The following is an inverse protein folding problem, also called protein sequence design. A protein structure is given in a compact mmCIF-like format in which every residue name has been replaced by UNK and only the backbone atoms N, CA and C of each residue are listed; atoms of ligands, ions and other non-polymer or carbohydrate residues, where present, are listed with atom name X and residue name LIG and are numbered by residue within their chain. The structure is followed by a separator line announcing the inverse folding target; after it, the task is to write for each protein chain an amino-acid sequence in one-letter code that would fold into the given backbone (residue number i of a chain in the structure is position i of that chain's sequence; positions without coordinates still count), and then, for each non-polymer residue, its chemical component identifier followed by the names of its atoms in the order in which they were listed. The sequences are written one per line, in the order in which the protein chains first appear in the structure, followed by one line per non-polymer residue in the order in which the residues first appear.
data_IF_800821531200
#
_entry.id   IF_800821531200
#
_cell.length_a   1.000
_cell.length_b   1.000
_cell.length_c   1.000
_cell.angle_alpha   90.00
_cell.angle_beta   90.00
_cell.angle_gamma   90.00
#
_symmetry.space_group_name_H-M   'P 1'
#
loop_
_entity.id
_entity.type
_entity.pdbx_description
1 polymer ?
#
# COMPACT_ATOMS: atom_id res chain seq x y z
N UNK A 1 5.78 3.66 -42.91
CA UNK A 1 5.87 3.23 -41.25
C UNK A 1 4.92 2.43 -40.58
N UNK A 2 3.62 2.27 -41.46
CA UNK A 2 2.70 1.22 -41.02
C UNK A 2 3.00 0.33 -41.03
N UNK A 3 3.36 -0.02 -42.26
CA UNK A 3 3.97 -1.62 -42.69
C UNK A 3 5.04 -2.21 -41.87
N UNK A 4 6.10 -1.79 -41.56
CA UNK A 4 7.07 -1.78 -41.15
C UNK A 4 6.86 -2.43 -39.55
N UNK A 5 5.70 -1.53 -38.53
CA UNK A 5 5.10 -1.72 -37.62
C UNK A 5 4.61 -2.93 -37.22
N UNK A 6 3.71 -3.20 -38.57
CA UNK A 6 2.93 -4.50 -38.64
C UNK A 6 3.63 -5.65 -38.70
N UNK A 7 5.10 -5.84 -39.76
CA UNK A 7 5.72 -6.93 -40.07
C UNK A 7 6.38 -7.22 -38.82
N UNK A 8 6.87 -6.44 -38.06
CA UNK A 8 7.54 -6.28 -36.90
C UNK A 8 6.81 -6.52 -35.27
N UNK A 9 5.73 -6.48 -35.72
CA UNK A 9 4.76 -7.42 -34.75
C UNK A 9 4.12 -9.07 -35.25
N UNK A 10 4.11 -9.34 -36.58
CA UNK A 10 4.03 -10.74 -37.05
C UNK A 10 5.38 -11.50 -37.20
N UNK A 11 6.45 -11.10 -36.33
CA UNK A 11 7.51 -11.83 -36.29
C UNK A 11 8.36 -11.88 -37.75
N UNK A 12 8.28 -10.71 -39.11
CA UNK A 12 8.69 -11.21 -40.06
C UNK A 12 10.50 -10.14 -40.14
N UNK A 13 11.24 -10.48 -39.14
CA UNK A 13 12.43 -9.81 -39.33
C UNK A 13 13.14 -9.70 -40.40
N UNK A 14 13.13 -10.71 -41.59
CA UNK A 14 13.83 -10.83 -42.48
C UNK A 14 13.46 -10.17 -43.79
N UNK A 15 12.26 -9.51 -43.52
CA UNK A 15 11.69 -8.57 -45.00
C UNK A 15 12.38 -7.11 -44.30
N UNK A 16 12.54 -6.97 -43.15
CA UNK A 16 12.56 -5.65 -42.58
C UNK A 16 14.03 -5.39 -43.13
N UNK A 17 14.86 -6.03 -43.05
CA UNK A 17 16.50 -6.04 -43.60
C UNK A 17 16.47 -5.95 -44.63
N UNK A 18 15.75 -6.20 -45.89
CA UNK A 18 16.20 -5.73 -47.33
C UNK A 18 15.87 -4.69 -47.71
N UNK A 19 15.33 -3.98 -46.97
CA UNK A 19 15.24 -1.99 -47.17
C UNK A 19 16.25 -1.53 -47.03
N UNK A 20 16.50 -0.80 -48.68
CA UNK A 20 17.66 -0.27 -48.72
C UNK A 20 17.67 1.60 -48.59
N UNK A 21 16.35 1.64 -47.45
CA UNK A 21 16.64 3.16 -47.38
C UNK A 21 16.88 3.14 -46.04
N UNK A 22 18.23 3.55 -45.93
CA UNK A 22 18.90 3.95 -43.93
C UNK A 22 18.17 4.76 -43.24
N UNK A 23 17.91 5.85 -43.62
CA UNK A 23 16.72 6.60 -42.75
C UNK A 23 15.82 5.57 -42.27
N UNK A 24 15.22 5.39 -43.08
CA UNK A 24 14.08 4.79 -42.55
C UNK A 24 13.99 3.57 -41.32
N UNK A 25 15.32 2.68 -41.64
CA UNK A 25 16.03 1.74 -40.83
C UNK A 25 16.49 2.77 -39.11
N UNK A 26 16.84 3.72 -39.37
CA UNK A 26 17.55 4.48 -37.95
C UNK A 26 16.43 4.80 -37.26
N UNK A 27 15.68 5.49 -38.06
CA UNK A 27 13.93 5.73 -37.16
C UNK A 27 13.53 4.46 -36.64
N UNK A 28 12.99 3.56 -37.24
CA UNK A 28 12.85 1.93 -36.66
C UNK A 28 14.00 1.57 -35.29
N UNK A 29 15.04 2.13 -35.66
CA UNK A 29 16.46 1.54 -33.81
C UNK A 29 15.19 2.56 -33.02
N UNK A 30 15.72 3.31 -33.30
CA UNK A 30 15.13 4.94 -32.51
C UNK A 30 13.64 4.68 -31.72
N UNK A 31 13.15 4.32 -32.49
CA UNK A 31 11.74 3.65 -32.19
C UNK A 31 11.40 2.33 -31.20
N UNK A 32 12.86 1.28 -31.57
CA UNK A 32 12.64 0.11 -30.65
C UNK A 32 13.53 0.12 -29.55
N UNK A 33 14.46 0.96 -29.90
CA UNK A 33 15.05 1.49 -28.45
C UNK A 33 14.09 2.46 -27.34
N UNK A 34 13.65 3.05 -27.76
CA UNK A 34 12.35 4.25 -27.20
C UNK A 34 11.58 3.06 -26.36
N UNK A 35 11.05 1.88 -27.77
CA UNK A 35 10.34 0.46 -26.64
C UNK A 35 10.92 -0.07 -25.68
N UNK A 36 12.10 -0.62 -25.84
CA UNK A 36 12.78 -0.95 -24.92
C UNK A 36 12.89 -0.40 -23.80
N UNK A 37 13.25 0.91 -24.06
CA UNK A 37 13.31 1.95 -22.27
C UNK A 37 12.27 1.73 -21.78
N UNK A 38 11.27 1.88 -22.73
CA UNK A 38 9.93 1.85 -21.62
C UNK A 38 9.28 1.03 -21.47
N UNK A 39 9.64 -0.45 -21.78
CA UNK A 39 9.56 -1.79 -21.11
C UNK A 39 10.51 -1.88 -19.78
N UNK A 40 11.63 -1.15 -20.08
CA UNK A 40 12.62 -1.78 -18.75
C UNK A 40 12.03 -0.50 -17.85
N UNK A 41 11.17 -0.01 -17.96
CA UNK A 41 10.45 1.52 -16.90
C UNK A 41 9.51 0.73 -16.56
N UNK A 42 8.77 0.12 -16.87
CA UNK A 42 7.31 -0.71 -16.62
C UNK A 42 7.79 -1.98 -16.07
N UNK A 43 8.74 -2.83 -16.44
CA UNK A 43 9.45 -3.38 -15.60
C UNK A 43 10.17 -3.43 -14.06
N UNK A 44 10.59 -2.30 -13.90
CA UNK A 44 10.93 -1.38 -12.47
C UNK A 44 9.85 -1.36 -12.05
N UNK A 45 8.80 -0.05 -12.23
CA UNK A 45 8.04 0.14 -11.33
C UNK A 45 7.25 -1.01 -11.45
N UNK A 46 6.57 -2.06 -12.06
CA UNK A 46 6.05 -3.43 -11.38
C UNK A 46 7.08 -4.26 -10.16
N UNK A 47 8.44 -4.37 -10.25
CA UNK A 47 9.10 -5.02 -9.70
C UNK A 47 9.03 -3.96 -8.53
N UNK A 48 9.13 -2.33 -7.91
CA UNK A 48 8.97 -1.68 -7.27
C UNK A 48 7.63 -1.85 -6.16
N UNK A 49 6.39 -2.01 -6.43
CA UNK A 49 5.74 -2.33 -7.09
C UNK A 49 4.89 -3.58 -6.34
N UNK A 50 5.79 -4.49 -6.90
CA UNK A 50 5.49 -5.73 -5.59
C UNK A 50 6.46 -5.97 -4.60
N UNK A 51 7.30 -5.32 -4.35
CA UNK A 51 8.17 -5.45 -3.19
C UNK A 51 7.69 -4.48 -2.19
N UNK A 52 6.82 -3.46 -2.35
CA UNK A 52 6.43 -2.51 -1.47
C UNK A 52 5.05 -3.09 -1.08
N UNK A 53 4.06 -4.05 -2.19
CA UNK A 53 2.99 -4.94 -1.62
C UNK A 53 3.71 -5.87 -0.69
N UNK A 54 4.42 -6.25 -0.57
CA UNK A 54 5.70 -7.50 0.49
C UNK A 54 5.79 -6.98 1.57
N UNK A 55 6.49 -5.73 1.44
CA UNK A 55 6.83 -4.96 2.66
C UNK A 55 5.59 -4.46 3.23
N UNK A 56 4.29 -4.72 2.75
CA UNK A 56 3.45 -3.91 3.33
C UNK A 56 2.82 -5.08 4.01
N UNK A 57 2.60 -6.33 3.47
CA UNK A 57 1.93 -7.54 4.28
C UNK A 57 2.58 -8.25 4.99
N UNK A 58 3.99 -7.82 5.23
CA UNK A 58 5.16 -8.08 5.78
C UNK A 58 4.70 -7.54 7.22
N UNK A 59 4.60 -6.00 7.30
CA UNK A 59 4.57 -5.16 8.25
C UNK A 59 2.93 -5.44 8.98
N UNK A 60 2.00 -5.66 8.35
CA UNK A 60 0.83 -6.11 8.76
C UNK A 60 0.36 -7.01 9.69
N UNK A 61 1.67 -8.46 9.25
CA UNK A 61 1.90 -9.74 9.56
C UNK A 61 2.23 -9.36 11.21
N UNK A 62 3.39 -8.52 11.31
CA UNK A 62 4.09 -8.08 12.33
C UNK A 62 3.22 -7.42 13.27
N UNK A 63 2.44 -6.60 12.89
CA UNK A 63 1.47 -5.32 13.39
C UNK A 63 0.53 -6.42 14.35
N UNK A 64 -0.08 -7.31 13.56
CA UNK A 64 -1.28 -8.49 13.85
C UNK A 64 -0.43 -9.33 15.34
N UNK A 65 0.70 -9.78 14.93
CA UNK A 65 1.26 -10.85 15.45
C UNK A 65 1.43 -10.34 17.16
N UNK A 66 2.02 -9.37 17.30
CA UNK A 66 1.56 -8.53 18.98
C UNK A 66 0.42 -8.61 19.27
N UNK A 67 -0.44 -7.97 19.27
CA UNK A 67 -1.69 -8.23 20.15
C UNK A 67 -2.32 -9.27 19.83
N UNK A 68 -2.13 -10.20 18.71
CA UNK A 68 -2.41 -11.63 18.81
C UNK A 68 -1.91 -12.57 19.97
N UNK A 69 -0.67 -12.62 19.92
CA UNK A 69 0.08 -13.19 20.98
C UNK A 69 -0.01 -12.71 22.75
N UNK A 70 -0.50 -11.25 22.88
CA UNK A 70 -0.94 -10.41 23.88
C UNK A 70 -2.46 -11.27 24.58
N UNK A 71 -3.63 -11.25 23.49
CA UNK A 71 -4.71 -11.42 23.65
C UNK A 71 -4.28 -13.49 24.54
N UNK A 72 -3.58 -14.02 23.35
CA UNK A 72 -3.27 -15.32 23.74
C UNK A 72 -2.70 -15.71 25.43
N UNK A 73 -1.84 -14.79 25.74
CA UNK A 73 -1.28 -14.65 27.23
C UNK A 73 -2.32 -14.34 28.04
N UNK A 74 -3.17 -13.41 27.99
CA UNK A 74 -3.99 -12.97 28.48
C UNK A 74 -5.18 -14.39 29.05
N UNK A 75 -5.93 -14.82 27.90
CA UNK A 75 -6.67 -15.55 27.92
C UNK A 75 -6.24 -17.06 28.76
N UNK A 76 -4.64 -16.91 28.58
CA UNK A 76 -4.44 -18.61 29.12
C UNK A 76 -3.93 -18.14 30.41
N UNK A 77 -3.32 -16.94 30.53
CA UNK A 77 -3.36 -16.78 32.45
C UNK A 77 -5.16 -16.45 33.07
N UNK A 78 -6.14 -16.09 32.38
CA UNK A 78 -7.78 -16.09 32.87
C UNK A 78 -8.15 -16.88 32.90
N UNK A 79 -7.74 -18.17 32.02
CA UNK A 79 -7.77 -19.69 32.35
C UNK A 79 -7.47 -20.24 33.50
N UNK A 80 -6.40 -19.84 34.45
CA UNK A 80 -6.10 -19.93 35.74
C UNK A 80 -6.88 -20.26 36.96
N UNK A 81 -6.93 -21.34 37.68
CA UNK A 81 -8.07 -21.65 38.70
C UNK A 81 -8.30 -20.30 40.37
N UNK A 82 -6.96 -19.88 39.88
CA UNK A 82 -6.06 -19.54 41.66
C UNK A 82 -5.79 -17.93 41.32
N UNK A 83 -6.31 -17.00 40.25
CA UNK A 83 -6.24 -15.58 40.13
C UNK A 83 -7.36 -14.99 41.30
N UNK A 84 -6.38 -13.63 42.04
CA UNK A 84 -7.64 -13.15 42.55
C UNK A 84 -8.18 -12.11 41.60
N UNK A 85 -9.56 -11.57 42.29
CA UNK A 85 -10.44 -10.65 41.43
C UNK A 85 -9.50 -9.40 40.86
N UNK A 86 -8.56 -8.79 41.46
CA UNK A 86 -8.41 -8.08 41.12
C UNK A 86 -7.14 -8.76 40.12
N UNK A 87 -6.74 -9.21 40.02
CA UNK A 87 -5.37 -9.88 38.59
C UNK A 87 -6.48 -10.25 37.64
N UNK A 88 -7.85 -10.75 38.17
CA UNK A 88 -8.57 -11.26 36.83
C UNK A 88 -8.79 -9.81 35.86
N UNK A 89 -9.17 -8.25 37.00
CA UNK A 89 -9.75 -7.06 36.37
C UNK A 89 -8.52 -6.95 35.41
N UNK A 90 -7.40 -6.88 35.89
CA UNK A 90 -6.30 -6.60 35.57
C UNK A 90 -5.83 -7.40 33.86
N UNK A 91 -6.08 -8.44 33.55
CA UNK A 91 -5.98 -9.29 32.48
C UNK A 91 -7.10 -8.72 31.82
N UNK A 92 -8.12 -8.75 32.60
CA UNK A 92 -9.55 -7.97 31.26
C UNK A 92 -9.28 -6.57 30.79
N UNK A 93 -8.42 -6.14 31.07
CA UNK A 93 -8.32 -4.42 31.00
C UNK A 93 -7.41 -4.56 29.69
N UNK A 94 -5.79 -5.81 30.00
CA UNK A 94 -5.37 -6.11 29.13
C UNK A 94 -5.71 -6.54 27.61
N UNK A 95 -6.75 -7.55 28.17
CA UNK A 95 -7.09 -8.10 26.39
C UNK A 95 -7.70 -6.64 26.25
N UNK A 96 -8.95 -6.26 26.38
CA UNK A 96 -9.55 -4.97 25.91
C UNK A 96 -8.52 -4.49 25.07
N UNK A 97 -7.37 -3.89 25.70
CA UNK A 97 -6.53 -2.90 24.94
C UNK A 97 -5.78 -3.58 23.54
N UNK A 98 -5.45 -4.58 23.64
CA UNK A 98 -4.99 -5.58 22.66
C UNK A 98 -5.97 -5.75 21.84
N UNK A 99 -7.45 -6.02 21.93
CA UNK A 99 -8.45 -5.88 20.93
C UNK A 99 -8.50 -4.00 20.40
N UNK A 100 -8.51 -3.25 21.27
CA UNK A 100 -8.79 -2.07 20.78
C UNK A 100 -7.56 -1.31 19.66
N UNK A 101 -6.54 -2.61 20.01
CA UNK A 101 -4.83 -2.17 18.65
C UNK A 101 -5.32 -3.19 17.63
N UNK A 102 -6.02 -4.21 18.06
CA UNK A 102 -6.71 -4.99 16.31
C UNK A 102 -7.51 -4.09 15.45
N UNK A 103 -8.40 -3.27 16.11
CA UNK A 103 -9.54 -2.72 15.66
C UNK A 103 -9.01 -1.55 14.82
N UNK A 104 -7.66 -0.69 15.98
CA UNK A 104 -7.19 0.39 14.86
C UNK A 104 -5.81 -0.30 13.87
N UNK A 105 -5.76 -1.28 13.89
CA UNK A 105 -5.22 -1.84 12.84
C UNK A 105 -6.21 -2.69 11.63
N UNK A 106 -7.21 -2.70 11.86
CA UNK A 106 -8.35 -3.37 10.69
C UNK A 106 -8.67 -1.80 10.21
N UNK A 107 -8.89 -0.96 11.05
CA UNK A 107 -9.04 0.12 10.24
C UNK A 107 -8.51 1.15 9.33
N UNK A 108 -7.03 0.91 9.95
CA UNK A 108 -6.03 1.60 8.60
C UNK A 108 -5.55 0.59 7.57
N UNK A 109 -5.97 -0.38 7.67
CA UNK A 109 -5.96 -1.02 6.45
C UNK A 109 -7.54 -1.11 5.40
N UNK A 110 -8.66 -0.67 6.25
CA UNK A 110 -9.90 -0.50 5.45
C UNK A 110 -9.55 0.91 4.54
N UNK A 111 -8.78 2.26 5.26
CA UNK A 111 -8.03 3.56 4.86
C UNK A 111 -7.10 3.57 3.47
N UNK A 112 -6.26 2.16 3.81
CA UNK A 112 -5.61 1.50 2.87
C UNK A 112 -6.03 1.42 1.56
N UNK A 113 -7.00 0.89 1.86
CA UNK A 113 -7.53 0.49 0.63
C UNK A 113 -8.77 1.11 -0.09
N UNK A 114 -9.14 1.94 0.50
CA UNK A 114 -10.44 3.06 0.08
C UNK A 114 -8.96 3.89 -1.16
N UNK A 115 -7.91 4.53 -0.15
CA UNK A 115 -6.48 5.09 -1.16
C UNK A 115 -6.11 4.45 -2.42
N UNK A 116 -6.20 3.18 -2.48
CA UNK A 116 -5.52 2.10 -4.00
C UNK A 116 -6.81 1.97 -4.69
N UNK A 117 -7.68 1.84 -4.15
CA UNK A 117 -8.94 1.92 -5.08
C UNK A 117 -9.10 3.50 -6.09
N UNK A 118 -9.12 4.33 -5.39
CA UNK A 118 -9.22 5.78 -6.04
C UNK A 118 -10.54 6.56 -4.98
N UNK A 119 -11.19 6.05 -4.26
CA UNK A 119 -12.47 6.11 -3.94
C UNK A 119 -12.21 7.31 -2.57
N UNK A 120 -10.98 6.93 -2.33
CA UNK A 120 -10.85 8.52 -1.52
C UNK A 120 -10.86 9.99 -2.35
N UNK A 121 -11.84 10.47 -2.61
CA UNK A 121 -12.22 12.18 -3.39
C UNK A 121 -11.64 13.42 -2.28
N UNK A 122 -10.74 13.84 -2.36
CA UNK A 122 -10.11 15.26 -1.91
C UNK A 122 -11.54 16.50 -1.96
N UNK A 123 -12.19 16.47 -1.07
CA UNK A 123 -13.10 17.41 -1.17
C UNK A 123 -12.72 18.68 -0.90
N UNK A 124 -12.03 19.29 -1.78
CA UNK A 124 -11.48 20.77 -1.89
C UNK A 124 -12.62 21.99 -1.11
N UNK A 125 -12.54 22.36 0.14
CA UNK A 125 -13.30 23.26 0.62
C UNK A 125 -12.47 24.61 0.75
N UNK A 126 -13.29 26.27 0.68
CA UNK A 126 -12.30 27.04 0.84
C UNK A 126 -12.96 27.25 2.57
N UNK A 127 -11.92 27.27 3.66
CA UNK A 127 -12.76 27.20 4.63
C UNK A 127 -11.24 28.23 6.03
N UNK A 128 -11.81 29.25 6.43
CA UNK A 128 -10.86 29.74 7.35
C UNK A 128 -9.72 28.93 7.66
N UNK A 129 -8.36 29.96 8.13
CA UNK A 129 -7.31 29.17 8.34
C UNK A 129 -7.49 28.66 9.55
N UNK A 130 -7.86 30.13 10.84
CA UNK A 130 -7.79 29.75 12.16
C UNK A 130 -8.47 28.99 12.74
N UNK A 131 -9.93 28.79 11.91
CA UNK A 131 -11.27 27.54 12.28
C UNK A 131 -9.87 25.98 12.16
N UNK A 132 -9.10 25.90 11.13
CA UNK A 132 -8.38 24.94 11.32
C UNK A 132 -7.45 24.77 12.02
N UNK A 133 -6.64 25.62 12.49
CA UNK A 133 -5.91 25.76 13.59
C UNK A 133 -6.49 25.47 14.75
N UNK A 134 -7.77 26.17 15.12
CA UNK A 134 -8.01 26.00 16.51
C UNK A 134 -8.69 24.56 16.25
N UNK A 135 -9.44 24.18 15.57
CA UNK A 135 -9.51 22.06 15.24
C UNK A 135 -8.91 21.23 16.00
N UNK A 136 -7.76 21.64 14.81
CA UNK A 136 -6.57 20.53 15.18
C UNK A 136 -5.85 20.56 16.47
N UNK A 137 -6.03 22.54 17.62
CA UNK A 137 -4.90 22.22 18.66
C UNK A 137 -6.31 21.41 19.64
N UNK A 138 -7.59 21.63 19.50
CA UNK A 138 -8.82 21.23 20.46
C UNK A 138 -8.79 19.94 20.26
N UNK A 139 -7.75 19.04 19.67
CA UNK A 139 -7.62 17.94 19.45
C UNK A 139 -6.78 17.44 19.83
N UNK A 140 -5.65 17.88 20.68
CA UNK A 140 -4.56 17.33 21.00
C UNK A 140 -4.48 17.63 22.58
N UNK A 141 -5.73 18.83 22.91
CA UNK A 141 -6.03 19.33 24.44
C UNK A 141 -7.09 18.45 24.75
N UNK A 142 -7.20 17.42 25.76
CA UNK A 142 -8.03 16.59 26.29
C UNK A 142 -8.81 17.71 26.90
N UNK A 143 -10.09 18.03 26.63
CA UNK A 143 -10.56 19.16 27.86
C UNK A 143 -10.43 18.76 29.08
N UNK A 144 -9.61 18.85 30.12
CA UNK A 144 -9.88 18.96 31.94
C UNK A 144 -10.79 19.72 32.18
N UNK A 145 -11.78 19.15 32.56
CA UNK A 145 -13.21 18.89 33.31
C UNK A 145 -13.52 17.76 34.20
#
# INVERSE_FOLDING_TARGET
MEEILIRFRENKFDDLLKTENHAELEKLNDQLEAIGHHIQLLKEEAREEKESTKEMVSDISHQLKTPVAALDICFSVLMQNDLSATEQEEFRIRCRSALDGLETLLQSLLEISKMETGLIQINKKKLPLMDTVISAVNRTYPKSG
#
